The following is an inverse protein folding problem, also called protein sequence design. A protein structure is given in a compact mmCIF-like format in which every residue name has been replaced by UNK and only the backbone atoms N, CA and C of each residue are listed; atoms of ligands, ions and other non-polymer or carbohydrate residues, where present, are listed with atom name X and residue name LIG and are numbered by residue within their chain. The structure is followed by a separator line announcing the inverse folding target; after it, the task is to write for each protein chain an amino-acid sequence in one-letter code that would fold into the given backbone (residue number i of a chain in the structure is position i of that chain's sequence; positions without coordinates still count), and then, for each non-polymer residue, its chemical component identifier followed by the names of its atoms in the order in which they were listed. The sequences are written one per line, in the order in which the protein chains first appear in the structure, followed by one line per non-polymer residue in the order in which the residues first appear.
data_IF_296925415285
#
_entry.id   IF_296925415285
#
_cell.length_a   1.000
_cell.length_b   1.000
_cell.length_c   1.000
_cell.angle_alpha   90.00
_cell.angle_beta   90.00
_cell.angle_gamma   90.00
#
_symmetry.space_group_name_H-M   'P 1'
#
loop_
_entity.id
_entity.type
_entity.pdbx_description
1 polymer ?
#
# COMPACT_ATOMS: atom_id res chain seq x y z
N UNK A 1 18.20 30.53 -8.05
CA UNK A 1 16.87 29.48 -8.21
C UNK A 1 15.72 29.65 -9.35
N UNK A 2 15.30 30.77 -10.15
CA UNK A 2 14.47 30.24 -11.03
C UNK A 2 15.37 29.58 -11.72
N UNK A 3 16.68 29.30 -12.26
CA UNK A 3 17.36 28.91 -13.55
C UNK A 3 17.23 27.81 -13.27
N UNK A 4 18.02 27.10 -12.32
CA UNK A 4 17.97 26.09 -12.18
C UNK A 4 16.96 25.16 -12.19
N UNK A 5 15.57 25.67 -11.48
CA UNK A 5 13.94 25.24 -11.64
C UNK A 5 14.13 24.70 -12.94
N UNK A 6 14.12 26.00 -14.27
CA UNK A 6 14.16 25.83 -15.66
C UNK A 6 14.38 24.72 -16.02
N UNK A 7 15.96 24.22 -15.97
CA UNK A 7 16.76 23.67 -15.94
C UNK A 7 16.52 21.92 -15.82
N UNK A 8 15.98 21.82 -14.80
CA UNK A 8 15.81 20.43 -13.90
C UNK A 8 13.95 20.49 -14.73
N UNK A 9 12.97 21.57 -14.84
CA UNK A 9 12.33 21.23 -15.36
C UNK A 9 12.37 20.65 -17.23
N UNK A 10 13.34 21.26 -17.95
CA UNK A 10 13.66 21.27 -19.49
C UNK A 10 13.95 19.45 -18.72
N UNK A 11 14.95 18.86 -18.39
CA UNK A 11 15.73 17.67 -18.12
C UNK A 11 14.83 16.72 -18.10
N UNK A 12 14.07 16.91 -17.07
CA UNK A 12 12.76 15.63 -15.86
C UNK A 12 11.57 15.85 -17.53
N UNK A 13 11.13 16.84 -18.23
CA UNK A 13 10.70 16.80 -19.71
C UNK A 13 11.09 15.50 -20.55
N UNK A 14 12.29 15.64 -20.63
CA UNK A 14 12.77 14.85 -21.53
C UNK A 14 13.21 13.72 -21.26
N UNK A 15 13.46 13.17 -19.78
CA UNK A 15 13.71 11.77 -19.51
C UNK A 15 12.23 11.38 -19.06
N UNK A 16 11.38 12.43 -18.85
CA UNK A 16 9.61 11.36 -18.36
C UNK A 16 8.68 11.91 -19.35
N UNK A 17 8.97 11.56 -20.45
CA UNK A 17 7.98 12.23 -21.69
C UNK A 17 6.23 12.02 -21.35
N UNK A 18 6.04 10.65 -20.68
CA UNK A 18 4.91 10.71 -19.89
C UNK A 18 4.30 11.36 -19.36
N UNK A 19 5.13 12.20 -18.57
CA UNK A 19 4.61 12.69 -17.57
C UNK A 19 4.46 14.57 -17.98
N UNK A 20 3.22 15.31 -17.14
CA UNK A 20 3.40 16.70 -17.07
C UNK A 20 3.99 17.35 -16.05
N UNK A 21 5.20 18.15 -16.42
CA UNK A 21 5.86 18.55 -15.54
C UNK A 21 5.59 20.20 -15.30
N UNK A 22 5.22 20.23 -13.80
CA UNK A 22 4.80 21.97 -13.52
C UNK A 22 5.99 22.51 -12.96
N UNK A 23 6.01 23.73 -12.13
CA UNK A 23 6.93 24.38 -11.46
C UNK A 23 6.00 25.40 -10.74
N UNK A 24 6.37 25.01 -9.18
CA UNK A 24 5.89 26.06 -8.15
C UNK A 24 7.12 27.16 -7.76
N UNK A 25 6.87 28.36 -7.66
CA UNK A 25 7.85 29.46 -7.39
C UNK A 25 7.96 29.64 -5.66
N UNK A 26 6.80 29.57 -4.77
CA UNK A 26 6.92 28.80 -3.40
C UNK A 26 6.03 27.90 -2.90
N UNK A 27 6.49 27.72 -1.22
CA UNK A 27 6.14 26.67 -1.00
C UNK A 27 4.17 26.78 -0.90
N UNK A 28 3.68 28.22 -0.73
CA UNK A 28 2.26 28.07 -0.85
C UNK A 28 1.45 27.83 -2.32
N UNK A 29 2.27 28.43 -3.14
CA UNK A 29 1.93 27.91 -4.97
C UNK A 29 1.71 26.38 -4.59
N UNK A 30 2.62 25.97 -4.32
CA UNK A 30 3.02 24.37 -4.26
C UNK A 30 1.97 23.99 -3.79
N UNK A 31 1.45 24.28 -2.26
CA UNK A 31 0.29 23.68 -2.27
C UNK A 31 -1.31 23.67 -2.65
N UNK A 32 -1.02 24.64 -3.32
CA UNK A 32 -2.53 25.28 -3.80
C UNK A 32 -2.26 24.33 -5.09
N UNK A 33 -1.50 24.02 -5.86
CA UNK A 33 -1.22 22.94 -6.66
C UNK A 33 -1.34 21.44 -6.52
N UNK A 34 -1.16 21.00 -5.66
CA UNK A 34 -1.38 19.83 -4.88
C UNK A 34 -2.69 19.59 -4.55
N UNK A 35 -3.09 20.28 -3.96
CA UNK A 35 -4.72 20.59 -3.69
C UNK A 35 -5.42 20.61 -4.84
N UNK A 36 -4.85 20.79 -6.37
CA UNK A 36 -5.96 21.22 -7.36
C UNK A 36 -5.96 19.93 -8.07
N UNK A 37 -4.58 19.01 -8.57
CA UNK A 37 -4.59 17.58 -9.01
C UNK A 37 -3.40 16.84 -8.14
N UNK A 38 -3.18 15.69 -8.58
CA UNK A 38 -2.80 14.56 -8.49
C UNK A 38 -1.17 14.32 -9.03
N UNK A 39 0.09 14.54 -7.74
CA UNK A 39 1.21 14.88 -8.29
C UNK A 39 1.56 13.47 -7.72
N UNK A 40 2.24 12.53 -9.15
CA UNK A 40 3.47 11.42 -8.75
C UNK A 40 4.36 11.71 -8.16
N UNK A 41 5.19 12.52 -8.17
CA UNK A 41 6.53 13.17 -7.78
C UNK A 41 6.76 14.81 -7.39
N UNK A 42 7.37 15.13 -6.52
CA UNK A 42 7.35 16.26 -6.17
C UNK A 42 8.98 16.64 -5.96
N UNK A 43 9.50 17.39 -6.04
CA UNK A 43 10.72 17.75 -6.12
C UNK A 43 11.05 19.19 -5.26
N UNK A 44 10.99 19.04 -4.14
CA UNK A 44 10.59 20.25 -3.34
C UNK A 44 12.39 20.87 -2.61
N UNK A 45 12.20 22.10 -2.92
CA UNK A 45 13.81 22.40 -2.25
C UNK A 45 13.31 22.70 -0.43
N UNK A 46 14.58 22.89 0.26
CA UNK A 46 13.96 22.85 1.61
C UNK A 46 13.59 24.57 1.81
N UNK A 47 14.84 25.20 1.38
CA UNK A 47 14.73 26.60 1.66
C UNK A 47 14.40 27.61 0.64
N UNK A 48 12.78 27.48 1.20
CA UNK A 48 12.13 28.68 0.00
C UNK A 48 11.85 29.52 1.19
N UNK A 49 11.47 30.95 0.49
CA UNK A 49 11.17 32.00 1.15
C UNK A 49 9.27 31.28 1.82
N UNK A 50 8.98 32.31 2.98
CA UNK A 50 7.71 32.37 2.66
C UNK A 50 7.40 30.45 3.89
N UNK A 51 7.34 29.94 3.21
CA UNK A 51 6.50 28.37 3.51
C UNK A 51 7.79 27.74 3.27
N UNK A 52 8.37 26.82 4.41
CA UNK A 52 9.51 26.06 3.66
C UNK A 52 9.31 24.65 3.24
N UNK A 53 10.54 23.96 2.55
CA UNK A 53 10.05 22.58 2.05
C UNK A 53 9.61 21.38 3.01
N UNK A 54 10.06 21.73 4.03
CA UNK A 54 9.51 20.69 5.46
C UNK A 54 8.00 20.98 5.58
N UNK A 55 7.66 22.08 5.88
CA UNK A 55 6.22 22.39 6.35
C UNK A 55 4.98 21.96 4.80
N UNK A 56 5.85 22.55 3.78
CA UNK A 56 5.58 21.46 2.44
C UNK A 56 5.13 20.67 2.71
N UNK A 57 6.00 19.59 2.88
CA UNK A 57 6.58 18.20 2.21
C UNK A 57 5.07 17.51 4.00
N UNK A 58 5.10 18.46 5.31
CA UNK A 58 3.63 17.77 5.95
C UNK A 58 2.56 18.09 5.45
N UNK A 59 2.22 19.75 5.56
CA UNK A 59 0.98 19.60 5.13
C UNK A 59 0.72 18.56 3.52
N UNK A 60 1.58 18.59 2.58
CA UNK A 60 1.39 17.46 1.66
C UNK A 60 0.81 16.43 2.04
N UNK A 61 1.47 15.39 2.68
CA UNK A 61 1.48 14.33 3.14
C UNK A 61 -0.36 14.08 4.06
N UNK A 62 -0.65 14.80 4.08
CA UNK A 62 -2.00 15.10 4.53
C UNK A 62 -2.99 15.14 3.64
N UNK A 63 -2.60 15.83 2.68
CA UNK A 63 -3.72 16.03 1.67
C UNK A 63 -3.46 15.18 0.28
N UNK A 64 -2.30 15.00 0.43
CA UNK A 64 -2.00 13.89 -1.39
C UNK A 64 -1.10 12.63 -0.37
N UNK A 65 -1.51 12.11 0.87
CA UNK A 65 0.17 10.66 1.46
C UNK A 65 0.19 9.89 0.44
N UNK A 66 0.10 9.48 -1.04
CA UNK A 66 0.70 9.01 -1.77
C UNK A 66 1.85 9.44 -3.24
N UNK A 67 1.88 11.24 -2.81
CA UNK A 67 2.65 11.92 -3.31
C UNK A 67 4.12 11.24 -3.03
N UNK A 68 4.88 11.03 -3.78
CA UNK A 68 6.29 10.37 -3.44
C UNK A 68 7.00 12.55 -3.73
N UNK A 69 7.89 12.18 -2.38
CA UNK A 69 8.32 13.63 -2.09
C UNK A 69 9.94 13.54 -2.17
N UNK A 70 10.83 13.91 -3.34
CA UNK A 70 12.31 14.31 -3.15
C UNK A 70 13.06 15.77 -2.62
N UNK A 71 13.35 15.83 -1.64
CA UNK A 71 13.73 16.74 -1.34
C UNK A 71 15.18 17.04 -1.62
N UNK A 72 15.35 18.41 -1.91
CA UNK A 72 16.34 19.05 -2.10
C UNK A 72 16.78 20.29 -1.33
N UNK A 73 18.35 19.91 -0.68
CA UNK A 73 19.29 21.02 -0.02
C UNK A 73 20.66 21.46 -0.19
N UNK A 74 21.02 22.21 0.06
CA UNK A 74 22.12 23.04 0.11
C UNK A 74 23.04 22.35 1.33
N UNK A 75 24.35 22.77 1.26
CA UNK A 75 25.16 21.83 1.75
C UNK A 75 24.97 22.27 3.36
N UNK A 76 25.36 20.58 4.03
CA UNK A 76 25.39 20.37 5.41
C UNK A 76 24.59 19.98 6.53
N UNK A 77 23.09 19.93 6.09
CA UNK A 77 21.88 19.60 6.58
C UNK A 77 21.96 18.00 6.69
N UNK A 78 22.53 17.03 7.24
CA UNK A 78 22.45 16.06 7.62
C UNK A 78 21.22 15.66 8.58
N UNK A 79 21.05 16.72 9.80
CA UNK A 79 20.18 16.52 10.33
C UNK A 79 19.00 16.78 9.45
N UNK A 80 18.49 17.52 9.13
CA UNK A 80 17.06 17.94 8.05
C UNK A 80 17.24 16.99 6.85
N UNK A 81 18.20 16.18 6.68
CA UNK A 81 17.98 14.63 5.93
C UNK A 81 17.11 13.97 6.48
N UNK A 82 17.49 13.57 7.87
CA UNK A 82 17.04 12.29 8.59
C UNK A 82 15.79 12.65 8.91
N UNK A 83 15.50 14.08 9.19
CA UNK A 83 14.22 14.49 9.56
C UNK A 83 13.29 14.62 8.51
N UNK A 84 13.30 14.84 7.12
CA UNK A 84 12.51 14.61 5.96
C UNK A 84 12.28 13.57 5.29
N UNK A 85 13.24 12.34 6.23
CA UNK A 85 12.96 10.95 5.35
C UNK A 85 11.98 10.36 7.21
N UNK A 86 12.54 10.58 8.25
CA UNK A 86 11.38 10.73 8.95
C UNK A 86 10.15 11.09 8.96
N UNK A 87 9.69 11.90 8.21
CA UNK A 87 8.34 12.84 7.84
C UNK A 87 8.02 12.22 6.38
N UNK A 88 8.61 11.47 6.34
CA UNK A 88 7.74 10.18 4.79
C UNK A 88 8.74 11.04 3.40
N UNK A 89 9.78 11.67 3.27
CA UNK A 89 10.37 12.10 2.40
C UNK A 89 10.88 10.61 1.53
N UNK A 90 10.45 10.70 0.12
CA UNK A 90 11.21 9.79 -0.69
C UNK A 90 12.50 9.28 -0.30
N UNK A 91 13.68 10.48 -0.74
CA UNK A 91 14.51 10.53 -1.11
C UNK A 91 15.20 12.34 -0.57
N UNK A 92 16.62 12.12 -0.43
CA UNK A 92 17.14 13.29 -0.12
C UNK A 92 18.50 13.61 -1.11
N UNK A 93 18.48 14.94 -1.55
CA UNK A 93 19.23 15.34 -2.39
C UNK A 93 20.17 16.52 -2.29
N UNK A 94 21.43 16.19 -2.31
CA UNK A 94 22.17 17.51 -1.90
C UNK A 94 22.39 18.47 -3.31
N UNK A 95 22.47 19.68 -3.06
CA UNK A 95 23.25 20.74 -3.85
C UNK A 95 24.47 20.72 -4.53
N UNK A 96 25.16 21.00 -5.32
CA UNK A 96 24.40 20.53 -6.90
C UNK A 96 23.85 19.35 -6.61
N UNK A 97 22.69 19.28 -7.29
CA UNK A 97 22.67 17.87 -7.85
C UNK A 97 23.05 16.96 -8.97
N UNK A 98 23.50 15.95 -8.16
CA UNK A 98 23.61 14.95 -9.50
C UNK A 98 22.86 14.58 -10.16
N UNK A 99 22.22 14.55 -11.69
CA UNK A 99 21.60 14.40 -12.29
C UNK A 99 21.31 12.83 -12.59
N UNK A 100 22.18 11.82 -12.27
CA UNK A 100 22.40 10.76 -12.57
C UNK A 100 21.40 9.89 -11.15
N UNK A 101 21.85 10.68 -9.98
CA UNK A 101 21.14 10.77 -9.00
C UNK A 101 19.93 10.94 -8.72
N UNK A 102 19.55 12.12 -8.95
CA UNK A 102 18.21 12.37 -9.40
C UNK A 102 17.30 11.84 -10.17
N UNK A 103 17.51 11.57 -11.34
CA UNK A 103 16.65 10.77 -12.37
C UNK A 103 16.44 9.79 -12.06
N UNK A 104 17.50 8.61 -11.30
CA UNK A 104 17.37 7.30 -10.40
C UNK A 104 16.06 7.22 -9.27
N UNK A 105 15.82 8.55 -8.26
CA UNK A 105 16.01 8.35 -7.92
C UNK A 105 13.84 8.87 -8.00
N UNK A 106 13.90 9.86 -9.24
CA UNK A 106 12.43 9.83 -9.44
C UNK A 106 12.07 8.59 -10.42
N UNK A 107 12.95 7.73 -11.30
CA UNK A 107 12.51 6.88 -11.73
C UNK A 107 11.93 5.59 -10.73
N UNK A 108 12.43 5.55 -9.42
CA UNK A 108 12.29 4.54 -8.33
C UNK A 108 10.79 4.77 -7.67
N UNK A 109 10.65 6.36 -7.59
CA UNK A 109 9.48 6.92 -6.90
C UNK A 109 7.95 7.05 -7.61
N UNK A 110 8.73 7.06 -9.24
CA UNK A 110 7.40 7.03 -9.70
C UNK A 110 6.81 5.71 -9.97
N UNK A 111 7.67 4.82 -10.20
CA UNK A 111 7.88 3.46 -10.05
C UNK A 111 6.89 2.55 -8.91
N UNK A 112 7.58 3.18 -7.38
CA UNK A 112 6.63 2.89 -6.27
C UNK A 112 5.27 3.51 -6.56
N UNK A 113 4.93 4.77 -6.89
CA UNK A 113 3.66 4.98 -6.90
C UNK A 113 2.83 4.27 -7.93
N UNK A 114 3.39 3.74 -9.39
CA UNK A 114 2.71 3.03 -9.91
C UNK A 114 2.08 1.33 -9.21
N UNK A 115 2.79 0.76 -8.84
CA UNK A 115 2.65 -0.51 -7.87
C UNK A 115 2.01 -0.52 -6.58
N UNK A 116 1.61 0.97 -6.20
CA UNK A 116 0.91 1.30 -4.96
C UNK A 116 -0.88 1.50 -5.91
N UNK A 117 -0.48 2.15 -6.48
CA UNK A 117 -2.33 2.27 -7.77
C UNK A 117 -2.40 1.02 -8.19
N UNK A 118 -1.56 0.09 -8.83
CA UNK A 118 -1.99 -1.14 -9.10
C UNK A 118 -2.21 -2.45 -7.82
N UNK A 119 -1.57 -2.00 -6.88
CA UNK A 119 -2.14 -3.01 -5.93
C UNK A 119 -3.02 -2.87 -5.00
N UNK A 120 -3.98 -0.90 -5.22
CA UNK A 120 -5.40 -0.18 -4.48
C UNK A 120 -5.93 -1.32 -5.92
N UNK A 121 -6.18 -1.13 -6.81
CA UNK A 121 -6.64 -1.91 -8.17
C UNK A 121 -7.08 -2.87 -7.90
N UNK A 122 -5.84 -3.65 -7.42
CA UNK A 122 -6.37 -5.18 -7.59
C UNK A 122 -7.21 -5.15 -6.28
N UNK A 123 -6.75 -5.19 -5.19
CA UNK A 123 -7.51 -4.82 -3.61
C UNK A 123 -9.17 -4.66 -4.23
N UNK A 124 -9.03 -3.67 -4.93
CA UNK A 124 -10.49 -2.97 -5.52
C UNK A 124 -11.56 -4.15 -6.28
N UNK A 125 -10.88 -5.03 -6.68
CA UNK A 125 -11.73 -5.99 -8.11
C UNK A 125 -11.53 -6.96 -7.41
N UNK A 126 -10.72 -7.14 -6.26
CA UNK A 126 -10.98 -8.23 -5.38
C UNK A 126 -12.41 -8.10 -4.24
N UNK A 127 -12.02 -7.33 -3.85
CA UNK A 127 -13.37 -6.32 -2.64
C UNK A 127 -14.77 -6.46 -3.23
N UNK A 128 -14.89 -5.93 -4.61
CA UNK A 128 -16.23 -5.77 -5.62
C UNK A 128 -16.71 -7.28 -6.09
N UNK A 129 -15.87 -8.17 -5.90
CA UNK A 129 -16.07 -9.88 -6.09
C UNK A 129 -17.11 -10.26 -5.02
N UNK A 130 -16.94 -9.90 -4.14
CA UNK A 130 -17.38 -10.44 -2.75
C UNK A 130 -18.48 -9.33 -2.26
N UNK A 131 -19.86 -8.64 -3.18
CA UNK A 131 -20.80 -8.17 -3.01
C UNK A 131 -21.84 -9.11 -2.46
N UNK A 132 -22.57 -8.92 -1.31
CA UNK A 132 -23.68 -9.58 -0.71
C UNK A 132 -25.10 -9.10 -1.34
N UNK A 133 -25.49 -9.63 -2.24
CA UNK A 133 -26.97 -8.72 -2.99
C UNK A 133 -28.03 -9.77 -2.01
N UNK A 134 -29.27 -8.97 -1.52
CA UNK A 134 -30.30 -9.96 -1.06
C UNK A 134 -30.83 -8.66 0.00
N UNK A 135 -32.24 -8.74 0.29
CA UNK A 135 -32.81 -7.98 1.17
C UNK A 135 -34.16 -8.93 1.75
N UNK A 136 -33.50 -10.08 1.43
CA UNK A 136 -34.69 -11.20 2.18
C UNK A 136 -34.42 -11.02 4.03
N UNK A 137 -35.58 -11.32 5.00
CA UNK A 137 -34.77 -11.23 6.39
C UNK A 137 -33.71 -12.36 7.03
N UNK A 138 -33.35 -13.10 6.05
CA UNK A 138 -32.49 -14.06 5.84
C UNK A 138 -31.10 -13.59 6.03
N UNK A 139 -31.20 -12.70 4.99
CA UNK A 139 -29.97 -12.19 4.50
C UNK A 139 -29.71 -10.86 5.42
N UNK A 140 -30.55 -10.28 6.02
CA UNK A 140 -30.58 -9.02 6.52
C UNK A 140 -30.17 -9.01 7.87
N UNK A 141 -30.37 -10.75 8.48
CA UNK A 141 -29.81 -11.30 9.74
C UNK A 141 -28.67 -12.17 9.88
N UNK A 142 -27.99 -12.48 9.12
CA UNK A 142 -26.62 -12.21 8.36
C UNK A 142 -25.72 -11.59 8.53
N UNK A 143 -26.42 -10.19 7.66
CA UNK A 143 -25.75 -8.88 7.41
C UNK A 143 -25.40 -8.29 9.18
N UNK A 144 -26.47 -8.43 9.83
CA UNK A 144 -26.40 -8.10 11.26
C UNK A 144 -25.51 -8.95 12.46
N UNK A 145 -25.29 -10.44 12.20
CA UNK A 145 -24.37 -10.73 12.59
C UNK A 145 -22.74 -10.55 12.10
N UNK A 146 -22.64 -10.38 11.21
CA UNK A 146 -21.41 -10.03 10.55
C UNK A 146 -21.47 -8.29 11.38
N UNK A 147 -21.91 -7.67 11.56
CA UNK A 147 -21.93 -6.72 12.08
C UNK A 147 -21.75 -6.33 13.67
N UNK A 148 -22.11 -7.38 14.13
CA UNK A 148 -21.78 -7.60 15.24
C UNK A 148 -20.18 -8.10 15.62
N UNK A 149 -19.57 -9.14 14.68
CA UNK A 149 -18.50 -10.07 14.96
C UNK A 149 -17.71 -9.60 14.74
N UNK A 150 -17.76 -9.10 12.94
CA UNK A 150 -16.31 -8.11 12.63
C UNK A 150 -15.54 -7.32 13.37
N UNK A 151 -16.00 -6.42 14.34
CA UNK A 151 -15.32 -5.36 15.39
C UNK A 151 -14.63 -6.68 16.23
N UNK A 152 -14.65 -7.55 16.29
CA UNK A 152 -14.37 -8.23 17.48
C UNK A 152 -12.91 -9.27 17.11
N UNK A 153 -12.35 -9.53 17.94
CA UNK A 153 -11.29 -10.14 18.05
C UNK A 153 -11.82 -12.11 17.87
N UNK A 154 -13.29 -12.53 17.84
CA UNK A 154 -13.57 -13.89 17.87
C UNK A 154 -13.18 -14.39 16.91
N UNK A 155 -13.15 -16.01 17.32
CA UNK A 155 -12.71 -16.79 15.98
C UNK A 155 -14.75 -17.17 15.75
N UNK A 156 -15.02 -17.51 14.41
CA UNK A 156 -16.07 -17.38 14.11
C UNK A 156 -16.25 -18.68 13.09
N UNK A 157 -17.36 -19.54 13.37
CA UNK A 157 -17.89 -20.70 12.89
C UNK A 157 -18.55 -20.29 11.42
N UNK A 158 -18.69 -20.55 10.65
CA UNK A 158 -19.51 -20.65 9.37
C UNK A 158 -20.06 -21.89 8.73
N UNK A 159 -21.12 -21.85 9.05
CA UNK A 159 -22.00 -23.24 8.73
C UNK A 159 -22.95 -23.08 7.04
N UNK A 160 -23.16 -24.14 6.53
CA UNK A 160 -23.89 -24.13 5.45
C UNK A 160 -23.83 -25.01 4.22
N UNK A 161 -24.81 -25.29 3.44
CA UNK A 161 -24.28 -26.07 2.39
C UNK A 161 -23.50 -25.71 1.30
N UNK A 162 -23.26 -26.45 0.61
CA UNK A 162 -21.69 -26.06 -0.30
C UNK A 162 -22.32 -25.23 -1.58
N UNK A 163 -21.83 -23.76 -2.00
CA UNK A 163 -22.53 -23.41 -2.51
C UNK A 163 -23.27 -22.00 -2.19
N UNK A 164 -23.70 -21.82 -0.67
CA UNK A 164 -24.33 -21.02 0.00
C UNK A 164 -23.80 -19.49 0.20
N UNK A 165 -22.36 -19.40 -0.02
CA UNK A 165 -21.86 -18.44 0.39
C UNK A 165 -20.84 -17.96 1.29
N UNK A 166 -20.65 -19.24 2.28
CA UNK A 166 -19.69 -19.13 2.98
C UNK A 166 -18.76 -18.32 3.05
N UNK A 167 -17.90 -18.51 1.91
CA UNK A 167 -16.53 -17.49 1.86
C UNK A 167 -16.80 -15.95 1.42
N UNK A 168 -18.04 -15.69 0.98
CA UNK A 168 -18.44 -14.26 1.33
C UNK A 168 -19.21 -13.70 2.31
N UNK A 169 -19.02 -14.33 3.43
CA UNK A 169 -19.14 -14.19 4.66
C UNK A 169 -18.12 -13.88 4.92
N UNK A 170 -16.80 -14.87 5.34
CA UNK A 170 -16.13 -14.52 5.45
C UNK A 170 -15.22 -13.52 5.12
N UNK A 171 -15.45 -12.91 3.87
CA UNK A 171 -14.63 -11.51 3.14
C UNK A 171 -15.05 -10.70 3.88
N UNK A 172 -16.61 -10.39 3.98
CA UNK A 172 -17.31 -9.60 4.81
C UNK A 172 -16.96 -9.56 6.40
N UNK A 173 -17.07 -10.36 7.12
CA UNK A 173 -16.13 -10.24 8.48
C UNK A 173 -15.08 -9.57 8.45
N UNK A 174 -14.08 -10.18 7.26
CA UNK A 174 -12.78 -9.53 7.16
C UNK A 174 -12.86 -7.97 6.64
N UNK A 175 -13.42 -7.71 5.87
CA UNK A 175 -13.70 -6.33 5.69
C UNK A 175 -14.49 -5.31 6.36
N UNK A 176 -15.77 -5.65 7.10
CA UNK A 176 -15.99 -4.92 7.96
C UNK A 176 -15.38 -4.74 9.35
N UNK A 177 -14.07 -5.66 9.34
CA UNK A 177 -13.19 -5.99 11.12
C UNK A 177 -12.21 -4.87 10.94
N UNK A 178 -11.57 -4.44 12.07
CA UNK A 178 -10.36 -3.95 12.42
C UNK A 178 -8.95 -4.34 11.25
N UNK A 179 -8.68 -5.78 10.92
CA UNK A 179 -8.01 -5.58 10.15
C UNK A 179 -8.14 -6.19 8.64
N UNK A 180 -9.44 -4.87 8.23
CA UNK A 180 -9.86 -4.73 6.56
C UNK A 180 -8.30 -4.36 5.09
N UNK A 181 -7.15 -3.91 6.29
CA UNK A 181 -5.88 -3.86 5.44
C UNK A 181 -4.89 -4.91 5.15
N UNK A 182 -5.51 -5.20 6.24
CA UNK A 182 -3.89 -6.80 6.69
C UNK A 182 -4.30 -7.63 5.51
N UNK A 183 -3.59 -9.14 5.65
CA UNK A 183 -3.64 -9.74 4.86
C UNK A 183 -5.26 -11.12 4.80
N UNK A 184 -5.58 -11.02 3.91
CA UNK A 184 -6.54 -12.36 4.29
C UNK A 184 -6.52 -13.71 3.45
N UNK A 185 -6.01 -14.65 4.42
CA UNK A 185 -5.92 -15.89 3.84
C UNK A 185 -6.71 -16.91 3.71
N UNK A 186 -7.04 -17.50 2.56
CA UNK A 186 -7.70 -18.30 2.43
C UNK A 186 -7.27 -19.41 1.95
N UNK A 187 -7.73 -20.84 2.71
CA UNK A 187 -7.26 -22.17 2.55
C UNK A 187 -7.86 -22.79 2.72
N UNK A 188 -8.52 -23.81 1.28
CA UNK A 188 -9.52 -25.05 0.94
C UNK A 188 -9.11 -26.15 1.57
N UNK A 189 -9.11 -26.38 2.65
CA UNK A 189 -8.80 -27.76 3.41
C UNK A 189 -8.43 -28.88 2.62
N UNK A 190 -10.11 -28.96 2.12
CA UNK A 190 -10.53 -30.20 1.17
C UNK A 190 -9.50 -30.39 -0.17
N UNK A 191 -9.28 -29.35 -0.87
CA UNK A 191 -8.22 -29.46 -1.89
C UNK A 191 -6.92 -30.05 -2.02
N UNK A 192 -6.02 -29.79 -0.71
CA UNK A 192 -4.77 -29.93 -0.03
C UNK A 192 -4.79 -31.95 0.04
N UNK A 193 -3.89 -32.14 -0.26
CA UNK A 193 -3.49 -33.27 0.25
C UNK A 193 -3.29 -34.09 1.63
N UNK A 194 -3.82 -35.08 1.97
CA UNK A 194 -3.58 -35.00 3.39
C UNK A 194 -1.68 -34.80 3.84
N UNK A 195 -1.14 -35.56 3.14
CA UNK A 195 0.00 -35.66 3.35
C UNK A 195 1.13 -34.39 3.02
N UNK A 196 0.67 -33.26 2.40
CA UNK A 196 0.66 -32.10 2.49
C UNK A 196 0.30 -30.78 3.51
N UNK A 197 -1.02 -30.55 4.24
CA UNK A 197 -1.44 -30.01 4.48
C UNK A 197 -0.84 -29.45 6.08
N UNK A 198 0.10 -29.92 6.81
CA UNK A 198 0.44 -29.35 8.08
C UNK A 198 1.57 -28.85 7.25
N UNK A 199 2.27 -29.26 6.30
CA UNK A 199 3.34 -27.97 5.66
C UNK A 199 3.02 -26.75 4.95
N UNK A 200 1.70 -26.85 4.31
CA UNK A 200 1.12 -25.78 3.63
C UNK A 200 0.56 -24.94 4.67
N UNK A 201 -0.03 -25.41 6.16
CA UNK A 201 -0.90 -24.77 7.09
C UNK A 201 0.40 -23.92 7.87
N UNK A 202 1.29 -24.96 8.37
CA UNK A 202 2.68 -24.50 9.27
C UNK A 202 3.94 -23.91 8.52
N UNK A 203 3.86 -24.42 7.27
CA UNK A 203 5.33 -23.91 6.81
C UNK A 203 5.99 -25.36 6.83
N UNK A 204 7.23 -25.27 6.23
CA UNK A 204 8.84 -26.54 6.56
C UNK A 204 9.99 -25.93 6.38
N UNK A 205 11.02 -26.22 7.09
CA UNK A 205 12.94 -25.63 6.96
C UNK A 205 12.65 -26.82 5.53
N UNK A 206 13.87 -26.25 5.39
CA UNK A 206 14.74 -27.16 4.12
C UNK A 206 14.90 -27.90 4.57
N UNK A 207 14.85 -29.62 3.87
CA UNK A 207 15.40 -30.71 4.64
C UNK A 207 14.29 -31.85 5.18
N UNK A 208 12.96 -31.09 5.70
CA UNK A 208 12.33 -31.50 6.80
C UNK A 208 11.63 -32.73 6.22
N UNK A 209 11.36 -32.96 4.55
CA UNK A 209 10.97 -34.18 3.79
C UNK A 209 11.59 -34.12 2.63
N UNK A 210 11.39 -35.34 1.84
CA UNK A 210 12.56 -35.70 0.68
C UNK A 210 12.53 -34.45 -0.05
N UNK A 211 11.40 -33.84 -0.64
CA UNK A 211 11.12 -32.70 -1.51
C UNK A 211 10.93 -31.26 -1.26
N UNK A 212 11.74 -31.14 0.10
CA UNK A 212 11.69 -30.01 1.11
C UNK A 212 13.04 -28.98 0.34
N UNK A 213 13.29 -28.36 -0.80
CA UNK A 213 14.09 -27.94 -1.39
C UNK A 213 14.55 -26.82 -0.71
N UNK A 214 13.79 -26.15 -0.48
CA UNK A 214 13.78 -24.80 0.59
C UNK A 214 12.84 -24.25 1.56
N UNK A 215 13.33 -23.51 2.54
CA UNK A 215 12.05 -22.89 3.29
C UNK A 215 11.18 -22.59 3.31
N UNK A 216 9.84 -22.61 3.68
CA UNK A 216 8.47 -22.39 3.53
C UNK A 216 7.70 -21.58 4.02
N UNK A 217 7.33 -21.08 4.21
CA UNK A 217 6.05 -20.31 4.98
C UNK A 217 5.30 -20.62 5.14
N UNK A 218 4.39 -21.16 6.06
CA UNK A 218 2.85 -21.70 6.48
C UNK A 218 1.92 -20.26 6.11
N UNK A 219 0.56 -20.44 5.74
CA UNK A 219 -0.34 -20.42 5.76
C UNK A 219 -0.63 -19.47 7.21
N UNK A 220 -0.84 -19.73 8.54
CA UNK A 220 -1.03 -18.93 9.71
C UNK A 220 0.41 -18.19 9.72
N UNK A 221 1.43 -18.04 9.33
CA UNK A 221 2.17 -17.17 9.26
C UNK A 221 1.83 -16.43 8.28
N UNK A 222 1.68 -16.42 7.27
CA UNK A 222 1.47 -15.88 5.96
C UNK A 222 0.34 -14.51 6.67
N UNK A 223 -0.66 -15.09 7.87
CA UNK A 223 -1.72 -14.53 8.02
C UNK A 223 -1.82 -13.72 9.06
N UNK A 224 -0.17 -13.81 9.50
CA UNK A 224 -0.29 -13.11 11.12
C UNK A 224 -0.40 -11.46 10.86
N UNK A 225 -1.36 -11.39 11.80
CA UNK A 225 -1.64 -10.12 12.19
C UNK A 225 -3.46 -9.58 11.40
N UNK A 226 -3.46 -10.50 10.11
CA UNK A 226 -4.41 -10.36 9.20
C UNK A 226 -5.85 -11.47 9.81
N UNK A 227 -6.54 -12.36 8.70
CA UNK A 227 -7.19 -13.27 9.01
C UNK A 227 -6.82 -14.56 8.10
N UNK A 228 -6.94 -15.87 8.46
CA UNK A 228 -6.66 -16.72 7.84
C UNK A 228 -8.57 -17.51 7.90
N UNK A 229 -8.72 -17.76 6.79
CA UNK A 229 -9.85 -18.44 6.42
C UNK A 229 -9.81 -19.63 6.32
N UNK A 230 -10.24 -20.91 7.00
CA UNK A 230 -10.32 -22.59 6.76
C UNK A 230 -11.58 -22.56 6.05
N UNK A 231 -11.71 -23.11 4.76
CA UNK A 231 -12.74 -23.71 3.98
C UNK A 231 -12.78 -25.23 3.90
N UNK A 232 -14.12 -25.89 3.76
CA UNK A 232 -14.05 -27.41 4.08
C UNK A 232 -13.32 -28.04 5.18
N UNK A 233 -12.70 -27.24 6.19
CA UNK A 233 -12.13 -28.09 7.83
C UNK A 233 -13.19 -29.09 7.95
N UNK A 234 -13.68 -29.43 7.90
CA UNK A 234 -15.25 -31.15 8.17
C UNK A 234 -14.95 -31.67 7.80
N UNK A 235 -14.14 -31.63 6.18
CA UNK A 235 -14.48 -32.71 5.29
C UNK A 235 -13.00 -33.94 5.16
#
# INVERSE_FOLDING_TARGET
EAAISRVLVKILSEAFETYEIEAAFDGQSAIEMIQSKDYALVLCDIKMPKMDGVEVLIKAKEIAPFTSFIMISGHGDLETAVETMRLGAFDYISKPPDLNRLLTAARNALEKKDLLVENTLLKQKVSNGYEMIGKSEVISHVQQMIDKVAPTDARVLITGPNGSGKELVAHWIHQKGPRLTAAFVEVNCAAIPSELIESELFGHEKGAFTSAVKDRSGKFEMANGGTLFLDEIGD
#
